data_IF_140842392171
#
_entry.id   IF_140842392171
#
_cell.length_a   1.000
_cell.length_b   1.000
_cell.length_c   1.000
_cell.angle_alpha   90.00
_cell.angle_beta   90.00
_cell.angle_gamma   90.00
#
_symmetry.space_group_name_H-M   'P 1'
#
loop_
_entity.id
_entity.type
_entity.pdbx_description
1 polymer ?
#
# COMPACT_ATOMS: atom_id res chain seq x y z
N UNK A 1 4.60 -16.39 7.70
CA UNK A 1 3.43 -15.51 6.59
C UNK A 1 2.62 -15.88 5.91
N UNK A 2 1.44 -15.69 5.43
CA UNK A 2 0.55 -16.08 4.61
C UNK A 2 0.92 -16.04 3.39
N UNK A 3 0.10 -16.84 2.23
CA UNK A 3 0.29 -16.85 0.98
C UNK A 3 0.10 -15.69 0.25
N UNK A 4 -1.00 -14.80 0.72
CA UNK A 4 -1.22 -13.46 0.38
C UNK A 4 0.10 -12.60 0.18
N UNK A 5 0.57 -12.60 1.68
CA UNK A 5 1.58 -11.48 2.03
C UNK A 5 2.70 -12.31 1.10
N UNK A 6 3.39 -13.35 0.73
CA UNK A 6 4.01 -13.95 0.21
C UNK A 6 4.38 -13.29 -1.30
N UNK A 7 2.69 -13.66 -1.98
CA UNK A 7 2.59 -13.15 -3.23
C UNK A 7 3.11 -11.84 -3.50
N UNK A 8 2.70 -11.00 -2.73
CA UNK A 8 2.97 -9.33 -2.72
C UNK A 8 4.82 -9.11 -2.19
N UNK A 9 5.14 -9.53 -1.54
CA UNK A 9 6.83 -9.78 -1.61
C UNK A 9 8.05 -10.01 -2.67
N UNK A 10 7.19 -10.50 -3.76
CA UNK A 10 7.96 -10.70 -4.83
C UNK A 10 7.33 -9.25 -5.60
N UNK A 11 6.71 -8.66 -5.83
CA UNK A 11 6.35 -7.55 -6.25
C UNK A 11 6.97 -6.68 -6.45
N UNK A 12 7.30 -5.83 -7.17
CA UNK A 12 8.40 -4.42 -7.51
C UNK A 12 7.68 -3.25 -6.97
N UNK A 13 9.07 -2.58 -5.72
CA UNK A 13 8.59 -1.67 -5.67
C UNK A 13 8.26 -0.44 -6.36
N UNK A 14 7.43 0.18 -5.94
CA UNK A 14 7.14 1.85 -6.68
C UNK A 14 6.80 2.98 -6.08
N UNK A 15 8.14 3.34 -6.52
CA UNK A 15 8.69 4.83 -6.11
C UNK A 15 9.22 5.76 -6.93
N UNK A 16 7.91 6.54 -7.46
CA UNK A 16 8.20 7.72 -8.91
C UNK A 16 8.74 8.60 -7.93
N UNK A 17 8.66 8.87 -6.49
CA UNK A 17 9.20 10.38 -6.21
C UNK A 17 8.36 11.59 -5.56
N UNK A 18 7.02 10.78 -5.77
CA UNK A 18 5.61 11.46 -5.61
C UNK A 18 4.39 10.36 -5.31
N UNK A 19 3.16 10.67 -4.18
CA UNK A 19 2.55 9.90 -3.70
C UNK A 19 1.52 9.05 -4.85
N UNK A 20 1.86 7.51 -4.83
CA UNK A 20 0.89 7.08 -5.70
C UNK A 20 -0.42 6.82 -5.67
N UNK A 21 -1.13 7.53 -4.71
CA UNK A 21 -2.42 7.39 -4.38
C UNK A 21 -3.10 8.92 -4.58
N UNK A 22 -2.41 9.95 -4.30
CA UNK A 22 -3.07 11.39 -4.46
C UNK A 22 -2.05 12.53 -5.35
N UNK A 23 -0.91 11.92 -5.27
CA UNK A 23 0.44 12.57 -6.50
C UNK A 23 0.87 13.92 -5.59
N UNK A 24 0.49 14.05 -4.30
CA UNK A 24 1.65 15.00 -3.86
C UNK A 24 2.99 14.56 -3.50
N UNK A 25 3.80 15.88 -3.81
CA UNK A 25 5.41 15.51 -3.64
C UNK A 25 5.43 14.97 -2.22
N UNK A 26 6.91 15.23 -2.10
CA UNK A 26 7.79 14.78 -0.67
C UNK A 26 7.03 13.29 -0.07
N UNK A 27 7.45 12.30 -1.02
CA UNK A 27 6.76 10.96 -0.14
C UNK A 27 7.43 10.33 0.90
N UNK A 28 7.18 9.33 1.43
CA UNK A 28 7.72 8.73 2.67
C UNK A 28 7.85 7.02 1.70
N UNK A 29 8.75 6.01 2.42
CA UNK A 29 8.37 4.76 1.63
C UNK A 29 7.49 4.16 2.91
N UNK A 30 6.70 3.43 2.17
CA UNK A 30 5.55 2.58 3.08
C UNK A 30 5.67 1.14 2.91
N UNK A 31 5.94 0.08 3.76
CA UNK A 31 6.27 -1.28 3.56
C UNK A 31 4.87 -1.76 3.07
N UNK A 32 4.44 -2.12 2.00
CA UNK A 32 3.21 -2.75 1.85
C UNK A 32 2.79 -4.21 2.75
N UNK A 33 4.07 -4.54 2.50
CA UNK A 33 4.01 -6.14 4.10
C UNK A 33 4.78 -5.40 5.23
N UNK A 34 3.70 -5.43 6.56
CA UNK A 34 4.34 -5.07 7.86
C UNK A 34 6.02 -5.83 8.10
N UNK A 35 6.63 -5.12 8.41
CA UNK A 35 8.05 -5.99 8.40
C UNK A 35 7.99 -6.83 9.68
N UNK A 36 7.16 -6.61 10.65
CA UNK A 36 6.69 -7.62 11.79
C UNK A 36 6.13 -9.17 10.99
N UNK A 37 5.47 -9.32 9.53
CA UNK A 37 4.88 -10.41 9.34
C UNK A 37 6.33 -10.91 8.11
N UNK A 38 7.15 -10.15 8.12
CA UNK A 38 8.67 -10.54 7.47
C UNK A 38 8.99 -9.91 5.99
N UNK A 39 8.25 -8.44 6.14
CA UNK A 39 8.56 -7.47 4.84
C UNK A 39 9.32 -6.50 4.91
N UNK A 40 10.28 -7.30 5.34
CA UNK A 40 11.71 -6.92 5.78
C UNK A 40 12.47 -5.92 4.27
N UNK A 41 12.06 -6.92 3.17
CA UNK A 41 12.44 -6.79 1.97
C UNK A 41 11.45 -6.91 1.15
N UNK A 42 10.33 -6.64 1.67
CA UNK A 42 9.23 -6.33 0.61
C UNK A 42 9.28 -5.32 0.02
N UNK A 43 8.01 -5.35 -1.04
CA UNK A 43 7.52 -3.96 -1.77
C UNK A 43 7.51 -2.55 -1.16
N UNK A 44 7.97 -1.68 -1.47
CA UNK A 44 7.73 -0.29 -0.44
C UNK A 44 7.17 0.87 -1.72
N UNK A 45 6.20 1.65 -1.25
CA UNK A 45 5.41 2.05 -2.41
C UNK A 45 5.55 3.52 -1.81
N UNK A 46 5.44 4.56 -2.37
CA UNK A 46 5.61 6.31 -1.94
C UNK A 46 5.23 6.68 -1.53
N UNK A 47 3.95 6.96 -0.58
CA UNK A 47 2.90 7.58 0.39
C UNK A 47 3.30 9.16 0.92
N UNK A 48 2.12 10.11 0.37
CA UNK A 48 2.65 11.34 1.27
C UNK A 48 2.27 11.33 2.73
N UNK A 49 2.92 12.27 3.49
CA UNK A 49 2.70 12.23 4.99
C UNK A 49 3.55 11.27 5.70
N UNK A 50 3.55 10.83 6.73
CA UNK A 50 4.22 10.27 7.54
C UNK A 50 3.32 10.07 9.36
N UNK A 51 3.80 8.62 9.63
CA UNK A 51 3.45 8.07 10.74
C UNK A 51 1.79 8.18 10.87
N UNK A 52 1.26 8.43 11.51
CA UNK A 52 -0.35 8.43 11.02
C UNK A 52 -1.41 9.90 10.44
N UNK A 53 -0.22 10.54 9.55
CA UNK A 53 -0.73 12.01 8.50
C UNK A 53 -0.26 11.21 7.21
N UNK A 54 -1.79 11.43 6.28
CA UNK A 54 -1.52 11.85 5.07
C UNK A 54 -2.26 10.00 4.35
N UNK A 55 -1.76 10.11 2.86
CA UNK A 55 -1.80 8.38 2.65
C UNK A 55 -1.22 7.33 3.64
N UNK A 56 0.02 7.96 3.93
CA UNK A 56 0.82 6.85 4.89
C UNK A 56 0.01 6.51 5.94
N UNK A 57 -0.64 7.74 6.92
CA UNK A 57 -1.29 7.10 8.39
C UNK A 57 -2.34 6.31 7.78
N UNK A 58 -2.93 6.36 6.71
CA UNK A 58 -4.61 5.84 6.01
C UNK A 58 -3.71 4.44 6.25
N UNK A 59 -2.95 4.06 5.53
CA UNK A 59 -2.03 2.71 5.40
C UNK A 59 -1.88 2.11 6.41
N UNK A 60 -1.08 2.67 7.41
CA UNK A 60 -0.84 2.22 8.91
C UNK A 60 -1.87 2.08 9.42
N UNK A 61 -3.38 2.63 9.10
CA UNK A 61 -4.41 2.63 10.35
C UNK A 61 -4.84 1.66 9.60
N UNK A 62 -4.97 1.10 8.49
CA UNK A 62 -5.91 0.23 7.44
C UNK A 62 -6.98 0.56 6.75
N UNK A 63 -7.25 2.07 6.74
CA UNK A 63 -7.98 2.22 6.24
C UNK A 63 -7.31 2.72 4.39
N UNK A 64 -6.51 2.35 3.98
CA UNK A 64 -5.71 2.41 2.50
C UNK A 64 -4.53 0.61 2.16
N UNK A 65 -5.48 -0.08 1.49
CA UNK A 65 -4.74 -1.32 1.10
C UNK A 65 -3.97 -1.07 -0.12
N UNK A 66 -3.12 -2.17 -0.69
CA UNK A 66 -2.29 -2.25 -2.04
C UNK A 66 -2.56 -3.54 -2.18
N UNK A 67 -2.79 -3.84 -3.32
CA UNK A 67 -2.38 -4.99 -4.05
C UNK A 67 -1.95 -5.16 -5.31
N UNK A 68 -1.18 -6.37 -5.87
CA UNK A 68 -0.71 -6.31 -7.31
C UNK A 68 -1.57 -7.34 -8.10
N UNK A 69 -1.79 -7.03 -9.41
CA UNK A 69 -2.84 -7.54 -10.47
C UNK A 69 -2.28 -7.08 -11.91
N UNK A 70 -0.98 -7.60 -11.86
CA UNK A 70 -0.19 -6.73 -13.15
C UNK A 70 0.25 -5.38 -12.87
N UNK A 71 -0.56 -4.66 -11.76
CA UNK A 71 0.18 -3.38 -11.17
C UNK A 71 -0.10 -3.34 -10.31
N UNK A 72 0.18 -2.42 -9.53
CA UNK A 72 -0.06 -1.67 -8.52
C UNK A 72 -1.55 -0.96 -8.07
N UNK A 73 -2.11 -1.53 -7.35
CA UNK A 73 -3.15 -1.02 -7.13
C UNK A 73 -3.73 -0.59 -5.41
N UNK A 74 -4.95 0.28 -5.78
CA UNK A 74 -5.35 0.63 -4.11
C UNK A 74 -6.57 1.10 -3.69
N UNK A 75 -7.01 0.34 -2.41
CA UNK A 75 -8.48 0.96 -1.72
C UNK A 75 -8.85 1.79 -1.04
N UNK A 76 -9.53 2.57 -0.66
CA UNK A 76 -9.35 3.63 0.62
C UNK A 76 -10.66 2.63 1.19
N UNK A 77 -10.73 2.55 2.27
CA UNK A 77 -11.60 2.22 3.33
C UNK A 77 -12.39 2.89 4.14
N UNK A 78 -13.51 3.32 4.53
CA UNK A 78 -13.92 4.68 5.53
C UNK A 78 -13.89 4.41 7.11
N UNK A 79 -13.60 2.98 7.16
CA UNK A 79 -12.67 2.25 8.62
C UNK A 79 -11.96 1.13 8.46
N UNK A 80 -11.18 1.39 9.20
CA UNK A 80 -10.26 0.41 9.50
C UNK A 80 -10.43 -1.17 9.07
N UNK A 81 -9.97 -1.94 8.09
CA UNK A 81 -10.77 -3.13 7.77
C UNK A 81 -9.75 -3.92 7.55
N UNK A 82 -9.69 -5.03 7.96
CA UNK A 82 -8.46 -6.10 7.91
C UNK A 82 -8.21 -6.58 5.94
N UNK A 83 -6.53 -6.52 5.91
CA UNK A 83 -6.68 -6.56 4.32
C UNK A 83 -7.49 -8.21 3.94
N UNK A 84 -7.41 -9.18 4.06
CA UNK A 84 -7.95 -10.40 3.45
C UNK A 84 -9.76 -9.43 3.02
N UNK A 85 -10.74 -9.14 3.93
CA UNK A 85 -12.01 -8.30 3.97
C UNK A 85 -11.94 -6.97 3.05
N UNK A 86 -10.31 -6.50 2.56
CA UNK A 86 -10.71 -5.73 2.01
C UNK A 86 -10.38 -5.81 0.71
N UNK A 87 -9.50 -7.21 0.29
CA UNK A 87 -9.43 -8.14 -1.27
C UNK A 87 -10.69 -8.33 -2.09
N UNK A 88 -11.63 -8.44 -0.68
CA UNK A 88 -13.14 -8.88 -1.06
C UNK A 88 -14.13 -7.31 -1.82
N UNK A 89 -13.82 -6.96 -1.30
CA UNK A 89 -14.66 -5.40 -1.89
C UNK A 89 -14.23 -5.05 -3.32
N UNK A 90 -15.09 -3.89 -3.56
CA UNK A 90 -14.93 -3.26 -5.23
C UNK A 90 -14.65 -1.94 -4.96
N UNK A 91 -13.92 -1.32 -6.18
CA UNK A 91 -13.30 0.20 -5.97
C UNK A 91 -11.75 0.50 -5.71
N UNK A 92 -11.08 -0.71 -6.47
CA UNK A 92 -9.67 -0.77 -6.42
C UNK A 92 -9.60 -0.17 -7.46
N UNK A 93 -8.19 0.83 -7.06
CA UNK A 93 -7.92 1.95 -8.19
C UNK A 93 -6.45 1.81 -8.64
N UNK A 94 -6.12 1.84 -10.10
CA UNK A 94 -4.82 1.89 -10.25
C UNK A 94 -3.74 3.16 -9.19
N UNK A 95 -2.98 2.84 -9.00
CA UNK A 95 -1.99 3.76 -8.28
C UNK A 95 -1.75 4.70 -9.28
N UNK A 96 -0.73 5.58 -9.43
CA UNK A 96 -0.06 6.46 -10.37
C UNK A 96 1.27 5.82 -10.15
N UNK A 97 1.35 5.91 -11.29
CA UNK A 97 3.03 5.29 -12.05
C UNK A 97 3.58 6.67 -12.89
N UNK A 98 4.91 6.59 -12.63
CA UNK A 98 5.48 7.26 -14.44
C UNK A 98 4.82 6.95 -15.58
#
# INVERSE_FOLDING_TARGET
>A
MNLLSQSLMSCPSLRPGFCVVCGKPHPTGHHVVRRSRGGHDGPVVDLCGHGTAGCHGDAEQLRLHFRHSGRWEYLRTARPTRYIDALELAGWRPCASP
#
